data_IF_224996168322
#
_entry.id   IF_224996168322
#
_cell.length_a   1.000
_cell.length_b   1.000
_cell.length_c   1.000
_cell.angle_alpha   90.00
_cell.angle_beta   90.00
_cell.angle_gamma   90.00
#
_symmetry.space_group_name_H-M   'P 1'
#
loop_
_entity.id
_entity.type
_entity.pdbx_description
1 polymer ?
2 branched ?
3 non-polymer ?
#
# COMPACT_ATOMS: atom_id res chain seq x y z
N UNK A 37 -10.80 16.15 -7.34
CA UNK A 37 -9.83 16.16 -8.41
C UNK A 37 -9.56 14.76 -8.95
N UNK A 38 -8.82 14.65 -10.05
CA UNK A 38 -8.51 13.34 -10.62
C UNK A 38 -7.05 13.19 -11.08
N UNK A 39 -6.28 12.42 -10.33
CA UNK A 39 -4.89 12.08 -10.67
C UNK A 39 -4.00 13.27 -11.06
N UNK A 40 -4.06 14.33 -10.28
CA UNK A 40 -3.23 15.52 -10.48
C UNK A 40 -1.82 15.33 -9.94
N UNK A 41 -0.86 15.95 -10.64
CA UNK A 41 0.57 15.93 -10.32
C UNK A 41 1.17 14.55 -10.52
N UNK A 42 1.51 14.27 -11.78
CA UNK A 42 2.06 13.01 -12.29
C UNK A 42 3.59 13.07 -12.31
N UNK A 43 4.25 12.31 -11.40
CA UNK A 43 5.70 12.32 -11.22
C UNK A 43 6.23 10.91 -11.04
N UNK A 44 7.51 10.70 -11.33
CA UNK A 44 8.16 9.42 -11.07
C UNK A 44 8.70 9.37 -9.64
N UNK A 45 9.12 8.19 -9.17
CA UNK A 45 9.69 8.07 -7.84
C UNK A 45 11.02 8.81 -7.74
N UNK A 46 11.78 8.82 -8.83
CA UNK A 46 13.04 9.55 -8.89
C UNK A 46 14.06 9.08 -7.86
N UNK A 47 14.56 10.05 -7.10
CA UNK A 47 15.60 9.81 -6.10
C UNK A 47 15.07 9.12 -4.86
N UNK A 48 13.76 8.86 -4.82
CA UNK A 48 13.17 8.20 -3.68
C UNK A 48 13.02 6.70 -3.93
N UNK A 49 13.63 6.20 -5.01
CA UNK A 49 13.57 4.79 -5.36
C UNK A 49 13.96 3.86 -4.21
N UNK A 50 14.76 4.36 -3.29
CA UNK A 50 15.22 3.55 -2.16
C UNK A 50 14.04 3.04 -1.33
N UNK A 51 12.88 3.69 -1.43
CA UNK A 51 11.68 3.25 -0.73
C UNK A 51 11.21 1.92 -1.29
N UNK A 52 11.38 1.75 -2.60
CA UNK A 52 10.99 0.53 -3.28
C UNK A 52 12.00 -0.55 -2.95
N UNK A 53 13.27 -0.16 -2.90
CA UNK A 53 14.31 -1.11 -2.54
C UNK A 53 14.05 -1.66 -1.15
N UNK A 54 13.73 -0.77 -0.19
CA UNK A 54 13.48 -1.22 1.17
C UNK A 54 12.28 -2.16 1.21
N UNK A 55 11.27 -1.88 0.40
CA UNK A 55 10.10 -2.75 0.35
C UNK A 55 10.53 -4.16 -0.02
N UNK A 56 11.34 -4.27 -1.06
CA UNK A 56 11.84 -5.57 -1.53
C UNK A 56 12.73 -6.24 -0.48
N UNK A 57 13.53 -5.46 0.24
CA UNK A 57 14.37 -6.01 1.30
C UNK A 57 13.55 -6.70 2.39
N UNK A 58 12.37 -6.14 2.76
CA UNK A 58 11.49 -6.73 3.76
C UNK A 58 10.72 -7.93 3.17
N UNK A 59 10.23 -7.79 1.93
CA UNK A 59 9.46 -8.80 1.20
C UNK A 59 10.24 -10.11 1.06
N UNK A 60 11.52 -9.99 0.73
CA UNK A 60 12.41 -11.12 0.47
C UNK A 60 12.95 -11.81 1.73
N UNK A 61 12.58 -11.35 2.92
CA UNK A 61 13.10 -11.97 4.16
C UNK A 61 12.77 -13.47 4.23
N UNK A 62 11.63 -13.85 3.68
CA UNK A 62 11.15 -15.23 3.71
C UNK A 62 12.00 -16.23 2.89
N UNK A 63 12.90 -15.73 2.04
CA UNK A 63 13.68 -16.61 1.17
C UNK A 63 14.73 -17.44 1.93
N UNK A 64 15.13 -18.61 1.41
CA UNK A 64 16.22 -19.46 1.87
C UNK A 64 17.55 -18.70 1.92
N UNK A 65 18.48 -19.13 2.78
CA UNK A 65 19.81 -18.57 2.99
C UNK A 65 20.73 -18.67 1.79
N UNK A 66 20.42 -19.58 0.88
CA UNK A 66 21.25 -19.76 -0.30
C UNK A 66 20.41 -19.86 -1.55
N UNK A 67 19.98 -18.70 -2.06
CA UNK A 67 19.12 -18.70 -3.22
C UNK A 67 19.29 -17.45 -4.08
N UNK A 68 18.98 -17.62 -5.36
CA UNK A 68 18.94 -16.55 -6.36
C UNK A 68 17.62 -16.69 -7.10
N UNK A 69 16.71 -15.77 -6.84
CA UNK A 69 15.36 -15.90 -7.36
C UNK A 69 14.87 -14.65 -8.07
N UNK A 70 13.84 -14.80 -8.86
CA UNK A 70 13.17 -13.64 -9.42
C UNK A 70 11.77 -13.59 -8.85
N UNK A 71 11.44 -12.50 -8.18
CA UNK A 71 10.17 -12.36 -7.53
C UNK A 71 9.23 -11.53 -8.39
N UNK A 72 8.00 -11.99 -8.54
CA UNK A 72 7.02 -11.27 -9.33
C UNK A 72 5.75 -11.07 -8.53
N UNK A 73 5.35 -9.82 -8.38
CA UNK A 73 4.15 -9.45 -7.63
C UNK A 73 3.68 -8.07 -8.05
N UNK A 74 2.59 -7.62 -7.45
CA UNK A 74 2.09 -6.27 -7.70
C UNK A 74 2.84 -5.30 -6.81
N UNK A 75 4.13 -5.18 -7.09
CA UNK A 75 5.07 -4.37 -6.34
C UNK A 75 4.86 -2.92 -6.67
N UNK A 76 5.19 -1.99 -5.77
CA UNK A 76 5.13 -0.58 -6.00
C UNK A 76 6.05 -0.31 -7.17
N UNK A 77 5.64 0.59 -8.04
CA UNK A 77 6.41 0.86 -9.25
C UNK A 77 7.00 2.25 -9.22
N UNK A 78 7.62 2.63 -10.33
CA UNK A 78 8.37 3.88 -10.37
C UNK A 78 7.76 5.01 -11.18
N UNK A 79 6.83 4.72 -12.09
CA UNK A 79 6.31 5.81 -12.91
C UNK A 79 5.09 6.59 -12.35
N UNK A 80 3.91 5.98 -12.13
CA UNK A 80 2.65 6.64 -11.83
C UNK A 80 2.48 7.10 -10.38
N UNK A 81 3.31 8.05 -9.92
CA UNK A 81 3.11 8.58 -8.58
C UNK A 81 2.27 9.86 -8.67
N UNK A 82 1.29 10.00 -7.78
CA UNK A 82 0.40 11.15 -7.83
C UNK A 82 0.27 11.91 -6.53
N UNK A 83 0.01 13.20 -6.66
CA UNK A 83 -0.28 14.05 -5.50
C UNK A 83 -1.46 14.98 -5.84
N UNK A 84 -2.69 14.48 -5.69
CA UNK A 84 -3.89 15.18 -6.15
C UNK A 84 -4.39 16.09 -5.02
N UNK A 85 -4.05 17.38 -5.14
CA UNK A 85 -4.30 18.37 -4.09
C UNK A 85 -5.08 19.57 -4.62
N UNK A 86 -5.77 19.41 -5.74
CA UNK A 86 -6.58 20.50 -6.26
C UNK A 86 -7.87 20.65 -5.45
N UNK A 89 -13.26 22.46 1.86
CA UNK A 89 -14.37 21.61 1.45
C UNK A 89 -13.95 20.14 1.65
N UNK A 90 -14.73 19.38 2.46
CA UNK A 90 -14.46 17.97 2.79
C UNK A 90 -15.50 17.04 2.17
N UNK A 91 -16.16 17.49 1.11
CA UNK A 91 -17.15 16.67 0.40
C UNK A 91 -16.64 16.17 -0.94
N UNK A 92 -15.36 16.41 -1.22
CA UNK A 92 -14.75 16.00 -2.48
C UNK A 92 -13.78 14.85 -2.25
N UNK A 93 -13.60 14.02 -3.27
CA UNK A 93 -12.68 12.89 -3.19
C UNK A 93 -12.17 12.47 -4.56
N UNK A 94 -11.07 11.72 -4.55
CA UNK A 94 -10.43 11.21 -5.76
C UNK A 94 -10.80 9.75 -5.99
N UNK A 95 -11.09 9.38 -7.23
CA UNK A 95 -11.39 7.98 -7.50
C UNK A 95 -10.43 7.38 -8.51
N UNK A 96 -10.26 6.06 -8.40
CA UNK A 96 -9.42 5.26 -9.28
C UNK A 96 -10.17 3.98 -9.65
N UNK A 97 -9.83 3.38 -10.77
CA UNK A 97 -10.53 2.19 -11.22
C UNK A 97 -9.59 1.14 -11.82
N UNK A 98 -10.01 -0.12 -11.71
CA UNK A 98 -9.31 -1.29 -12.25
C UNK A 98 -7.89 -1.50 -11.76
N UNK A 99 -7.65 -1.33 -10.46
CA UNK A 99 -6.32 -1.59 -9.92
C UNK A 99 -6.34 -2.76 -8.93
N UNK A 100 -5.18 -3.41 -8.76
CA UNK A 100 -5.08 -4.62 -7.94
C UNK A 100 -4.33 -4.42 -6.63
N UNK A 101 -3.52 -3.38 -6.57
CA UNK A 101 -2.79 -3.05 -5.36
C UNK A 101 -2.60 -1.56 -5.28
N UNK A 102 -2.47 -1.05 -4.07
CA UNK A 102 -2.29 0.39 -3.89
C UNK A 102 -1.20 0.68 -2.87
N UNK A 103 -0.24 1.50 -3.25
CA UNK A 103 0.82 1.89 -2.34
C UNK A 103 0.86 3.39 -2.16
N UNK A 104 1.35 3.83 -1.01
CA UNK A 104 1.47 5.25 -0.75
C UNK A 104 2.63 5.60 0.16
N UNK A 105 2.98 6.88 0.14
CA UNK A 105 4.10 7.40 0.92
C UNK A 105 3.75 8.71 1.60
N UNK A 106 4.52 9.03 2.63
CA UNK A 106 4.36 10.23 3.41
C UNK A 106 5.49 11.22 3.14
N UNK A 107 5.15 12.40 2.64
CA UNK A 107 6.17 13.37 2.27
C UNK A 107 6.96 13.84 3.49
N UNK A 108 8.28 14.04 3.30
CA UNK A 108 9.20 14.54 4.31
C UNK A 108 10.48 15.03 3.62
N UNK A 115 1.53 21.76 5.91
CA UNK A 115 0.59 21.38 6.96
C UNK A 115 0.15 19.92 6.77
N UNK A 116 0.24 19.14 7.87
CA UNK A 116 -0.12 17.72 7.93
C UNK A 116 -1.57 17.56 8.39
N UNK A 117 -2.42 16.98 7.53
CA UNK A 117 -3.83 16.87 7.87
C UNK A 117 -4.28 15.40 7.92
N UNK A 118 -5.20 14.96 7.05
CA UNK A 118 -5.71 13.59 7.12
C UNK A 118 -5.82 12.89 5.77
N UNK A 119 -5.74 11.56 5.80
CA UNK A 119 -5.94 10.68 4.66
C UNK A 119 -7.11 9.70 4.88
N UNK A 120 -7.85 9.41 3.81
CA UNK A 120 -8.94 8.44 3.83
C UNK A 120 -8.91 7.54 2.60
N UNK A 121 -8.70 6.24 2.80
CA UNK A 121 -8.59 5.27 1.69
C UNK A 121 -9.64 4.15 1.76
N UNK A 122 -10.41 3.99 0.69
CA UNK A 122 -11.41 2.93 0.64
C UNK A 122 -11.26 2.01 -0.56
N UNK A 123 -11.16 0.70 -0.30
CA UNK A 123 -11.12 -0.29 -1.36
C UNK A 123 -12.45 -1.03 -1.36
N UNK A 124 -13.16 -0.98 -2.48
CA UNK A 124 -14.50 -1.56 -2.52
C UNK A 124 -14.49 -3.04 -2.87
N UNK A 125 -15.54 -3.73 -2.46
CA UNK A 125 -15.71 -5.16 -2.74
C UNK A 125 -17.02 -5.66 -2.15
N UNK A 126 -17.24 -6.97 -2.23
CA UNK A 126 -18.45 -7.57 -1.70
C UNK A 126 -18.21 -9.02 -1.25
N UNK A 127 -18.68 -9.37 -0.04
CA UNK A 127 -19.32 -8.59 1.00
C UNK A 127 -18.41 -7.63 1.79
N UNK A 128 -17.09 -7.77 1.69
CA UNK A 128 -16.19 -6.95 2.50
C UNK A 128 -15.58 -5.77 1.76
N UNK A 129 -15.37 -4.69 2.51
CA UNK A 129 -14.63 -3.52 2.04
C UNK A 129 -13.47 -3.21 3.00
N UNK A 130 -12.43 -2.52 2.50
CA UNK A 130 -11.28 -2.15 3.35
C UNK A 130 -11.23 -0.64 3.52
N UNK A 131 -11.21 -0.15 4.75
CA UNK A 131 -11.10 1.29 4.97
C UNK A 131 -9.93 1.64 5.88
N UNK A 132 -9.12 2.61 5.44
CA UNK A 132 -8.01 3.11 6.24
C UNK A 132 -8.20 4.61 6.51
N UNK A 133 -8.25 4.97 7.78
CA UNK A 133 -8.42 6.37 8.17
C UNK A 133 -7.27 6.84 9.04
N UNK A 134 -6.66 7.97 8.70
CA UNK A 134 -5.57 8.47 9.50
C UNK A 134 -6.04 9.63 10.36
N UNK A 135 -5.22 10.01 11.34
CA UNK A 135 -5.50 11.10 12.26
C UNK A 135 -4.25 11.94 12.42
N UNK A 136 -4.40 13.20 12.85
CA UNK A 136 -3.27 14.13 12.94
C UNK A 136 -2.27 13.77 14.04
N UNK A 137 -2.60 12.79 14.88
CA UNK A 137 -1.71 12.36 15.95
C UNK A 137 -0.73 11.32 15.41
N UNK A 138 0.30 11.79 14.72
CA UNK A 138 1.25 10.93 14.01
C UNK A 138 2.07 10.04 14.93
N UNK A 139 2.21 10.46 16.18
CA UNK A 139 2.98 9.74 17.17
C UNK A 139 2.13 8.89 18.11
N UNK A 140 0.89 8.59 17.71
CA UNK A 140 0.01 7.77 18.54
C UNK A 140 -0.92 6.92 17.66
N UNK A 141 -1.44 5.81 18.23
CA UNK A 141 -2.38 4.92 17.51
C UNK A 141 -3.81 5.44 17.65
N UNK A 144 -3.92 6.10 13.40
CA UNK A 144 -4.65 5.63 12.23
C UNK A 144 -5.31 4.27 12.53
N UNK A 145 -6.41 3.97 11.81
CA UNK A 145 -7.16 2.72 11.96
C UNK A 145 -7.43 2.06 10.62
N UNK A 146 -7.26 0.74 10.58
CA UNK A 146 -7.63 -0.04 9.41
C UNK A 146 -8.72 -1.05 9.79
N UNK A 147 -9.82 -1.09 9.00
CA UNK A 147 -10.93 -2.00 9.21
C UNK A 147 -11.32 -2.75 7.94
N UNK A 148 -11.59 -4.03 8.11
CA UNK A 148 -12.17 -4.86 7.07
C UNK A 148 -13.48 -5.41 7.59
N UNK A 149 -14.61 -4.93 7.02
CA UNK A 149 -15.96 -5.19 7.53
C UNK A 149 -17.04 -5.30 6.46
N UNK A 150 -18.28 -5.50 6.90
CA UNK A 150 -19.43 -5.54 5.97
C UNK A 150 -20.45 -4.39 6.11
N UNK A 151 -20.57 -3.52 5.10
CA UNK A 151 -21.52 -2.38 5.16
C UNK A 151 -21.52 -1.43 3.97
N UNK A 152 -20.91 -0.24 4.10
CA UNK A 152 -20.80 0.74 2.98
C UNK A 152 -19.95 1.93 3.43
N UNK A 153 -18.61 1.91 3.27
CA UNK A 153 -17.76 2.95 3.79
C UNK A 153 -18.14 4.27 3.14
N UNK A 154 -17.94 5.40 3.82
CA UNK A 154 -18.14 6.74 3.34
C UNK A 154 -17.05 7.08 2.35
N UNK A 155 -17.32 8.04 1.46
CA UNK A 155 -16.30 8.49 0.51
C UNK A 155 -15.42 9.57 1.14
N UNK A 156 -15.93 10.24 2.16
CA UNK A 156 -15.20 11.26 2.90
C UNK A 156 -15.40 11.04 4.39
N UNK A 157 -14.41 11.43 5.19
CA UNK A 157 -14.53 11.35 6.64
C UNK A 157 -14.26 12.68 7.31
N UNK A 158 -15.11 13.04 8.27
CA UNK A 158 -14.94 14.28 9.04
C UNK A 158 -14.44 13.99 10.45
N UNK A 159 -14.73 12.80 10.97
CA UNK A 159 -14.34 12.42 12.32
C UNK A 159 -13.03 11.64 12.26
N UNK A 160 -12.73 10.84 13.29
CA UNK A 160 -11.47 10.12 13.29
C UNK A 160 -11.47 8.84 14.12
N UNK A 161 -10.63 7.89 13.70
CA UNK A 161 -10.32 6.64 14.40
C UNK A 161 -11.53 5.78 14.78
N UNK A 162 -12.58 5.80 13.97
CA UNK A 162 -13.74 4.98 14.29
C UNK A 162 -13.82 3.76 13.37
N UNK A 163 -14.84 2.91 13.58
CA UNK A 163 -15.08 1.71 12.78
C UNK A 163 -16.54 1.25 12.93
N UNK A 164 -17.49 2.11 12.55
CA UNK A 164 -18.91 1.78 12.67
C UNK A 164 -19.67 1.88 11.35
N UNK A 165 -18.98 1.64 10.23
CA UNK A 165 -19.64 1.70 8.93
C UNK A 165 -20.13 0.34 8.46
N UNK A 166 -19.89 -0.70 9.24
CA UNK A 166 -20.27 -2.05 8.86
C UNK A 166 -20.22 -3.03 10.03
N UNK A 167 -20.48 -4.30 9.75
CA UNK A 167 -20.54 -5.33 10.77
C UNK A 167 -19.76 -6.58 10.38
N UNK A 168 -19.67 -7.54 11.32
CA UNK A 168 -18.97 -8.81 11.07
C UNK A 168 -17.55 -8.57 10.55
N UNK A 169 -16.78 -7.78 11.30
CA UNK A 169 -15.42 -7.37 10.95
C UNK A 169 -14.40 -8.49 11.13
N UNK A 170 -13.42 -8.52 10.23
CA UNK A 170 -12.33 -9.48 10.32
C UNK A 170 -11.07 -8.78 10.82
N UNK A 171 -10.98 -7.49 10.55
CA UNK A 171 -9.84 -6.71 11.00
C UNK A 171 -10.32 -5.39 11.59
N UNK A 172 -9.81 -5.07 12.77
CA UNK A 172 -10.07 -3.77 13.41
C UNK A 172 -8.81 -3.42 14.19
N UNK A 173 -7.90 -2.72 13.52
CA UNK A 173 -6.57 -2.51 14.08
C UNK A 173 -6.16 -1.05 14.15
N UNK A 174 -5.71 -0.65 15.33
CA UNK A 174 -5.21 0.71 15.55
C UNK A 174 -3.69 0.71 15.51
N UNK A 175 -3.13 1.67 14.80
CA UNK A 175 -1.68 1.76 14.67
C UNK A 175 -1.26 3.23 14.53
N UNK A 176 -0.01 3.57 14.88
CA UNK A 176 0.57 4.89 14.70
C UNK A 176 0.87 5.13 13.24
N UNK A 177 0.81 6.37 12.80
CA UNK A 177 1.17 6.66 11.43
C UNK A 177 2.67 6.52 11.20
N UNK A 178 3.48 7.13 12.10
CA UNK A 178 4.94 7.10 12.03
C UNK A 178 5.49 5.96 12.89
N UNK A 179 6.46 5.17 12.36
CA UNK A 179 7.13 4.08 13.04
C UNK A 179 7.72 4.52 14.36
N UNK A 180 7.56 3.67 15.37
CA UNK A 180 8.06 3.89 16.72
C UNK A 180 7.63 5.22 17.33
N UNK A 181 6.54 5.78 16.83
CA UNK A 181 5.99 7.04 17.33
C UNK A 181 7.02 8.16 17.27
N UNK A 182 7.85 8.16 16.23
CA UNK A 182 8.88 9.20 16.07
C UNK A 182 8.60 10.06 14.84
N UNK A 183 9.14 11.28 14.83
CA UNK A 183 9.03 12.25 13.72
C UNK A 183 9.81 13.49 14.08
N UNK A 185 11.55 9.38 12.70
CA UNK A 185 11.64 8.20 11.81
C UNK A 185 10.32 8.03 11.07
N UNK A 186 10.05 8.87 10.07
CA UNK A 186 8.75 8.81 9.39
C UNK A 186 8.93 9.22 7.93
N UNK A 187 8.28 8.50 7.02
CA UNK A 187 8.41 8.79 5.58
C UNK A 187 9.63 8.06 4.98
N UNK A 188 10.11 7.05 5.69
CA UNK A 188 11.28 6.28 5.25
C UNK A 188 10.91 4.87 4.79
N UNK A 189 9.64 4.67 4.46
CA UNK A 189 9.15 3.37 4.00
C UNK A 189 7.76 3.51 3.42
N UNK A 190 7.35 2.53 2.61
CA UNK A 190 6.04 2.56 1.97
C UNK A 190 4.99 1.82 2.75
N UNK A 191 3.75 2.25 2.59
CA UNK A 191 2.58 1.57 3.14
C UNK A 191 1.71 1.14 1.99
N UNK A 192 0.96 0.07 2.15
CA UNK A 192 0.06 -0.31 1.06
C UNK A 192 -0.75 -1.57 1.28
N UNK A 193 -1.61 -1.86 0.30
CA UNK A 193 -2.50 -3.00 0.34
C UNK A 193 -2.47 -3.80 -0.96
N UNK A 194 -2.52 -5.12 -0.83
CA UNK A 194 -2.75 -5.98 -2.01
C UNK A 194 -3.97 -6.83 -1.72
N UNK A 195 -5.00 -6.68 -2.54
CA UNK A 195 -6.25 -7.40 -2.32
C UNK A 195 -6.47 -8.58 -3.24
N UNK A 196 -6.35 -9.78 -2.70
CA UNK A 196 -6.53 -11.00 -3.47
C UNK A 196 -7.83 -11.64 -3.03
N UNK A 197 -8.41 -12.48 -3.88
CA UNK A 197 -9.67 -13.14 -3.53
C UNK A 197 -9.57 -13.94 -2.24
N UNK A 198 -8.44 -14.63 -2.06
CA UNK A 198 -8.24 -15.48 -0.88
C UNK A 198 -7.87 -14.68 0.38
N UNK A 199 -7.05 -13.65 0.22
CA UNK A 199 -6.56 -12.89 1.39
C UNK A 199 -6.17 -11.46 1.06
N UNK A 200 -6.13 -10.64 2.10
CA UNK A 200 -5.63 -9.27 2.01
C UNK A 200 -4.33 -9.13 2.78
N UNK A 201 -3.31 -8.58 2.15
CA UNK A 201 -2.06 -8.36 2.86
C UNK A 201 -1.78 -6.88 2.97
N UNK A 202 -1.66 -6.43 4.21
CA UNK A 202 -1.40 -5.04 4.50
C UNK A 202 0.06 -4.84 4.86
N UNK A 203 0.68 -3.86 4.24
CA UNK A 203 2.07 -3.55 4.49
C UNK A 203 2.18 -2.30 5.35
N UNK A 204 2.61 -2.49 6.60
CA UNK A 204 2.69 -1.40 7.56
C UNK A 204 3.93 -1.48 8.42
N UNK A 205 4.71 -0.41 8.43
CA UNK A 205 5.93 -0.29 9.22
C UNK A 205 6.94 -1.40 8.92
N UNK A 206 6.96 -1.88 7.68
CA UNK A 206 7.89 -2.92 7.27
C UNK A 206 7.36 -4.34 7.52
N UNK A 207 6.23 -4.44 8.22
CA UNK A 207 5.65 -5.73 8.57
C UNK A 207 4.46 -6.07 7.69
N UNK A 208 4.21 -7.36 7.51
CA UNK A 208 3.02 -7.76 6.77
C UNK A 208 1.95 -8.36 7.65
N UNK A 209 0.73 -7.93 7.44
CA UNK A 209 -0.41 -8.47 8.15
C UNK A 209 -1.28 -9.18 7.14
N UNK A 210 -1.54 -10.47 7.34
CA UNK A 210 -2.32 -11.20 6.37
C UNK A 210 -3.67 -11.62 6.95
N UNK A 211 -4.74 -11.15 6.32
CA UNK A 211 -6.08 -11.40 6.79
C UNK A 211 -6.84 -12.24 5.77
N UNK A 212 -7.10 -13.50 6.11
CA UNK A 212 -7.71 -14.44 5.17
C UNK A 212 -9.23 -14.48 5.23
N UNK A 213 -9.86 -14.42 4.06
CA UNK A 213 -11.31 -14.47 3.92
C UNK A 213 -11.68 -14.41 2.44
N UNK A 214 -12.70 -15.16 2.04
CA UNK A 214 -13.17 -15.15 0.66
C UNK A 214 -13.92 -13.87 0.35
N UNK A 215 -13.52 -13.16 -0.71
CA UNK A 215 -14.18 -11.92 -1.07
C UNK A 215 -14.08 -11.61 -2.56
N UNK A 216 -15.12 -11.00 -3.12
CA UNK A 216 -15.03 -10.50 -4.48
C UNK A 216 -14.59 -9.06 -4.43
N UNK A 217 -13.42 -8.78 -4.98
CA UNK A 217 -12.90 -7.42 -4.92
C UNK A 217 -13.26 -6.65 -6.16
N UNK A 218 -13.49 -5.36 -5.99
CA UNK A 218 -13.73 -4.49 -7.12
C UNK A 218 -12.45 -3.70 -7.33
N UNK A 219 -12.21 -3.24 -8.54
CA UNK A 219 -10.99 -2.49 -8.80
C UNK A 219 -11.11 -1.03 -8.42
N UNK A 220 -12.28 -0.65 -7.90
CA UNK A 220 -12.57 0.73 -7.54
C UNK A 220 -12.02 1.12 -6.18
N UNK A 221 -11.31 2.23 -6.17
CA UNK A 221 -10.70 2.81 -4.99
C UNK A 221 -11.05 4.28 -4.84
N UNK A 222 -11.42 4.67 -3.62
CA UNK A 222 -11.73 6.06 -3.31
C UNK A 222 -10.71 6.61 -2.30
N UNK A 223 -10.17 7.83 -2.55
CA UNK A 223 -9.17 8.46 -1.69
C UNK A 223 -9.71 9.77 -1.11
N UNK A 240 0.62 16.12 1.00
CA UNK A 240 1.38 15.38 2.04
C UNK A 240 1.46 13.90 1.66
N UNK A 241 0.33 13.24 1.39
CA UNK A 241 0.44 11.85 0.94
C UNK A 241 0.57 11.70 -0.58
N UNK A 242 1.44 10.78 -0.98
CA UNK A 242 1.65 10.41 -2.39
C UNK A 242 1.10 9.01 -2.66
N UNK A 243 0.46 8.82 -3.82
CA UNK A 243 -0.07 7.51 -4.18
C UNK A 243 0.50 6.88 -5.44
N UNK A 244 0.52 5.55 -5.45
CA UNK A 244 1.00 4.75 -6.55
C UNK A 244 0.11 3.54 -6.85
N UNK A 245 -0.88 3.69 -7.73
CA UNK A 245 -1.76 2.64 -8.20
C UNK A 245 -0.96 1.55 -8.91
N UNK A 246 -1.26 0.29 -8.61
CA UNK A 246 -0.56 -0.80 -9.27
C UNK A 246 -1.54 -1.69 -10.03
N UNK A 247 -1.25 -1.87 -11.31
CA UNK A 247 -2.13 -2.61 -12.21
C UNK A 247 -1.60 -3.98 -12.64
N UNK A 248 -0.29 -4.17 -12.58
CA UNK A 248 0.32 -5.38 -13.11
C UNK A 248 1.52 -5.87 -12.31
N UNK A 249 2.14 -6.95 -12.81
CA UNK A 249 3.25 -7.60 -12.13
C UNK A 249 4.62 -7.12 -12.60
N UNK A 250 5.46 -6.77 -11.63
CA UNK A 250 6.82 -6.32 -11.87
C UNK A 250 7.80 -7.34 -11.31
N UNK A 251 8.90 -7.56 -12.03
CA UNK A 251 9.87 -8.56 -11.61
C UNK A 251 11.18 -7.95 -11.10
N UNK A 252 11.67 -8.50 -9.99
CA UNK A 252 12.95 -8.12 -9.40
C UNK A 252 13.80 -9.34 -9.10
N UNK A 253 15.10 -9.23 -9.29
CA UNK A 253 15.99 -10.33 -8.97
C UNK A 253 16.64 -10.14 -7.61
N UNK A 254 16.57 -11.18 -6.80
CA UNK A 254 17.12 -11.12 -5.45
C UNK A 254 18.22 -12.15 -5.23
N UNK A 255 19.41 -11.65 -4.95
CA UNK A 255 20.61 -12.46 -4.74
C UNK A 255 20.98 -12.54 -3.27
N UNK A 256 20.80 -13.69 -2.63
CA UNK A 256 21.08 -13.79 -1.20
C UNK A 256 22.38 -14.54 -0.89
N UNK A 257 23.23 -14.75 -1.90
CA UNK A 257 24.49 -15.48 -1.74
C UNK A 257 25.58 -14.72 -0.97
N UNK A 258 25.65 -13.39 -1.19
CA UNK A 258 26.67 -12.48 -0.67
C UNK A 258 26.70 -12.42 0.88
N UNK A 259 25.53 -12.60 1.52
CA UNK A 259 25.35 -12.50 2.97
C UNK A 259 24.43 -11.32 3.26
N UNK A 260 24.40 -10.41 2.30
CA UNK A 260 23.50 -9.26 2.29
C UNK A 260 22.66 -9.40 1.04
N UNK A 261 21.35 -9.31 1.17
CA UNK A 261 20.53 -9.51 0.00
C UNK A 261 20.66 -8.32 -0.95
N UNK A 262 20.86 -8.61 -2.22
CA UNK A 262 20.97 -7.58 -3.25
C UNK A 262 19.77 -7.62 -4.17
N UNK A 263 19.09 -6.49 -4.28
CA UNK A 263 17.90 -6.39 -5.12
C UNK A 263 18.19 -5.61 -6.38
N UNK A 264 17.85 -6.18 -7.52
CA UNK A 264 18.09 -5.50 -8.79
C UNK A 264 16.90 -5.64 -9.74
N UNK A 265 16.81 -4.73 -10.73
CA UNK A 265 15.75 -4.71 -11.73
C UNK A 265 15.92 -5.86 -12.74
N UNK A 266 14.81 -6.50 -13.15
CA UNK A 266 14.82 -7.46 -14.25
C UNK A 266 13.89 -6.98 -15.36
N UNK A 267 14.45 -6.26 -16.34
CA UNK A 267 13.61 -5.58 -17.33
C UNK A 267 13.82 -5.95 -18.80
N UNK A 268 14.94 -6.56 -19.17
CA UNK A 268 15.15 -6.82 -20.59
C UNK A 268 15.43 -8.29 -20.95
N UNK A 269 16.70 -8.70 -21.01
CA UNK A 269 16.98 -10.06 -21.47
C UNK A 269 16.52 -11.13 -20.47
N UNK A 270 16.67 -10.86 -19.16
CA UNK A 270 16.21 -11.78 -18.11
C UNK A 270 14.69 -11.74 -18.01
N UNK A 271 14.12 -10.58 -18.35
CA UNK A 271 12.67 -10.40 -18.31
C UNK A 271 12.02 -11.34 -19.30
N UNK A 272 12.72 -11.58 -20.41
CA UNK A 272 12.23 -12.47 -21.45
C UNK A 272 12.10 -13.90 -20.96
N UNK A 273 12.73 -14.22 -19.82
CA UNK A 273 12.71 -15.56 -19.29
C UNK A 273 11.74 -15.71 -18.10
N UNK A 274 11.17 -14.61 -17.62
CA UNK A 274 10.32 -14.67 -16.44
C UNK A 274 8.96 -13.99 -16.61
N UNK A 275 8.83 -13.13 -17.62
CA UNK A 275 7.64 -12.33 -17.80
C UNK A 275 6.51 -13.14 -18.44
N UNK A 276 5.44 -13.42 -17.65
CA UNK A 276 4.31 -14.25 -18.06
C UNK A 276 3.01 -13.49 -17.77
X LIG B 1 15.52 0.36 -11.61
X LIG B 1 16.86 0.96 -11.01
X LIG B 1 16.54 2.37 -10.43
X LIG B 1 15.99 3.28 -11.58
X LIG B 1 14.72 2.60 -12.18
X LIG B 1 14.20 3.37 -13.40
X LIG B 1 18.26 -0.83 -10.07
X LIG B 1 18.69 -1.67 -8.92
X LIG B 1 17.31 0.10 -9.90
X LIG B 1 17.75 2.91 -9.89
X LIG B 1 15.56 4.55 -11.02
X LIG B 1 15.04 1.25 -12.66
X LIG B 1 12.94 2.88 -13.83
X LIG B 1 18.79 -0.99 -11.18
X LIG B 2 16.49 5.63 -11.20
X LIG B 2 15.65 6.90 -11.25
X LIG B 2 16.54 8.13 -11.28
X LIG B 2 17.51 8.09 -10.11
X LIG B 2 18.26 6.79 -10.11
X LIG B 2 19.16 6.68 -8.89
X LIG B 2 13.51 6.57 -12.33
X LIG B 2 12.92 6.62 -10.95
X LIG B 2 14.79 6.89 -12.41
X LIG B 2 15.74 9.30 -11.19
X LIG B 2 18.43 9.18 -10.23
X LIG B 2 17.35 5.69 -10.07
X LIG B 2 18.35 6.48 -7.72
X LIG B 2 12.84 6.27 -13.31
X LIG C 1 28.34 -7.75 -0.65
X LIG C 1 29.33 -8.05 0.54
X LIG C 1 30.29 -6.84 0.69
X LIG C 1 31.06 -6.63 -0.66
X LIG C 1 30.03 -6.40 -1.79
X LIG C 1 30.70 -6.27 -3.16
X LIG C 1 28.84 -9.19 2.66
X LIG C 1 27.98 -9.37 3.87
X LIG C 1 28.52 -8.26 1.76
X LIG C 1 31.23 -7.09 1.75
X LIG C 1 31.92 -5.50 -0.53
X LIG C 1 29.10 -7.54 -1.88
X LIG C 1 29.78 -5.81 -4.15
X LIG C 1 29.83 -9.92 2.51
X LIG D 1 1.51 9.84 -16.18
X LIG D 1 0.20 9.69 -17.06
X LIG D 1 0.26 8.35 -17.84
X LIG D 1 1.54 8.36 -18.74
X LIG D 1 2.79 8.52 -17.83
X LIG D 1 4.08 8.60 -18.64
X LIG D 1 -1.71 10.80 -15.94
X LIG D 1 -2.90 10.77 -15.04
X LIG D 1 -0.99 9.68 -16.17
X LIG D 1 -0.91 8.21 -18.67
X LIG D 1 1.61 7.12 -19.45
X LIG D 1 2.67 9.78 -17.06
X LIG D 1 5.23 8.51 -17.81
X LIG D 1 -1.38 11.87 -16.46
X LIG E 1 12.76 -3.76 6.71
X LIG E 1 13.22 -4.15 8.10
X LIG E 1 14.08 -3.06 8.73
X LIG E 1 15.15 -2.58 7.76
X LIG E 1 14.47 -2.18 6.45
X LIG E 1 15.47 -1.61 5.46
X LIG E 1 11.52 -5.54 9.14
X LIG E 1 12.48 -6.69 9.18
X LIG E 1 12.08 -4.34 8.96
X LIG E 1 14.73 -3.61 9.89
X LIG E 1 15.83 -1.46 8.30
X LIG E 1 13.87 -3.33 5.92
X LIG E 1 16.38 -2.65 5.06
X LIG E 1 10.31 -5.68 9.24
#
# INVERSE_FOLDING_TARGET
MGILPSPGMPALLSLVSLLSVLLMGCVAETGTDNFPCSKFLNRTIGNHWNLIENFLLNYSIRLPPNSDVVLGDYFPTVQPWFNCIRNNNNSLYVTMENLKALYWDYATENITSDHRQRLHVVVKGKPYSITVTTTRNFDAAEGAIICICKGSPPTTTTGNLDCNWGSDCRLNHKFPICPSNSQANCGNMLYGLQWFTDEVVAYLHGAIYRISFENKWFGTVTLGDMRATTLQTAGALVDLWWFNPVYDVTYYRVNNKNGTTIVSNCTDQCASYVDNVFTTQPGGLIPSDFSFNNWFLLTNSSTVVSGKLVTRQPLVVNCLWPVPSFKEAASTFCFEG
NAG C1 C2 C3 C4 C5 C6 C7 C8 N2 O3 O4 O5 O6 O7
NAG C1 C2 C3 C4 C5 C6 C7 C8 N2 O3 O4 O5 O6 O7
NAG C1 C2 C3 C4 C5 C6 C7 C8 N2 O3 O4 O5 O6 O7
NAG C1 C2 C3 C4 C5 C6 C7 C8 N2 O3 O4 O5 O6 O7
NAG C1 C2 C3 C4 C5 C6 C7 C8 N2 O3 O4 O5 O6 O7
#
